data_IF_403194391253
#
_entry.id   IF_403194391253
#
_cell.length_a   1.000
_cell.length_b   1.000
_cell.length_c   1.000
_cell.angle_alpha   90.00
_cell.angle_beta   90.00
_cell.angle_gamma   90.00
#
_symmetry.space_group_name_H-M   'P 1'
#
loop_
_entity.id
_entity.type
_entity.pdbx_description
1 polymer ?
#
# COMPACT_ATOMS: atom_id res chain seq x y z
N UNK A 1 -10.70 5.61 -8.28
CA UNK A 1 -9.05 6.32 -8.19
C UNK A 1 -9.36 7.12 -8.88
N UNK A 2 -9.49 6.79 -10.34
CA UNK A 2 -9.21 8.15 -11.45
C UNK A 2 -10.26 9.34 -11.24
N UNK A 3 -11.21 8.48 -10.94
CA UNK A 3 -12.55 10.14 -10.40
C UNK A 3 -11.84 10.34 -9.41
N UNK A 4 -11.40 10.06 -8.23
CA UNK A 4 -10.55 10.80 -7.13
C UNK A 4 -9.15 12.16 -7.87
N UNK A 5 -8.65 11.52 -8.59
CA UNK A 5 -7.55 12.25 -9.32
C UNK A 5 -8.36 13.65 -10.11
N UNK A 6 -8.89 12.71 -11.09
CA UNK A 6 -9.89 14.14 -11.71
C UNK A 6 -10.69 14.94 -10.69
N UNK A 7 -10.93 14.95 -9.76
CA UNK A 7 -11.46 15.67 -8.70
C UNK A 7 -10.90 16.11 -8.28
N UNK A 8 -9.56 16.26 -8.33
CA UNK A 8 -8.28 16.77 -7.67
C UNK A 8 -7.67 17.65 -8.65
N UNK A 9 -7.87 17.73 -10.25
CA UNK A 9 -7.70 18.15 -10.71
C UNK A 9 -6.34 17.44 -12.29
N UNK A 10 -6.18 16.32 -11.78
CA UNK A 10 -5.09 15.39 -11.78
C UNK A 10 -5.41 14.66 -12.77
N UNK A 11 -4.52 14.89 -14.22
CA UNK A 11 -4.79 13.83 -15.34
C UNK A 11 -3.76 12.51 -15.46
N UNK A 12 -4.67 11.36 -15.52
CA UNK A 12 -4.69 10.05 -15.20
C UNK A 12 -4.86 9.11 -16.05
N UNK A 13 -4.05 8.02 -16.42
CA UNK A 13 -4.53 6.92 -17.40
C UNK A 13 -4.60 5.53 -16.84
N UNK A 14 -5.29 4.51 -16.83
CA UNK A 14 -5.19 3.29 -16.55
C UNK A 14 -4.67 2.00 -17.34
N UNK A 15 -3.39 1.74 -17.26
CA UNK A 15 -2.93 1.07 -18.56
C UNK A 15 -1.92 -0.01 -17.47
N UNK A 16 -1.39 -0.78 -18.89
CA UNK A 16 -0.87 -1.75 -18.06
C UNK A 16 0.50 -2.11 -19.26
N UNK A 17 0.44 -0.59 -20.56
CA UNK A 17 1.68 -0.88 -20.94
C UNK A 17 2.73 -0.26 -20.69
N UNK A 18 4.02 -0.69 -20.81
CA UNK A 18 5.12 -0.58 -20.06
C UNK A 18 5.72 0.97 -20.43
N UNK A 19 5.49 0.98 -22.00
CA UNK A 19 5.89 2.17 -22.05
C UNK A 19 5.63 3.71 -21.72
N UNK A 20 3.81 3.55 -21.41
CA UNK A 20 3.38 4.59 -20.88
C UNK A 20 4.02 4.65 -19.23
N UNK A 21 3.61 3.52 -18.60
CA UNK A 21 4.43 2.92 -17.13
C UNK A 21 5.54 3.96 -16.82
N UNK A 22 6.63 3.65 -17.65
CA UNK A 22 7.62 3.79 -17.34
C UNK A 22 8.39 6.01 -18.33
N UNK A 23 7.05 6.33 -18.80
CA UNK A 23 7.29 7.22 -19.04
C UNK A 23 6.37 8.43 -17.87
N UNK A 24 5.61 7.94 -17.00
CA UNK A 24 4.79 8.27 -16.12
C UNK A 24 5.31 9.26 -15.10
N UNK A 25 4.99 10.18 -14.26
CA UNK A 25 5.49 11.03 -13.68
C UNK A 25 5.19 10.86 -12.39
N UNK A 26 4.23 10.20 -12.06
CA UNK A 26 3.87 9.07 -11.21
C UNK A 26 3.36 8.06 -11.30
N UNK A 27 3.26 7.12 -10.45
CA UNK A 27 2.78 5.61 -10.41
C UNK A 27 1.66 5.88 -9.28
N UNK A 28 1.08 5.06 -9.24
CA UNK A 28 0.02 4.52 -8.41
C UNK A 28 -0.67 2.98 -9.00
N UNK A 29 -0.16 2.17 -7.95
CA UNK A 29 -0.58 0.22 -7.96
C UNK A 29 -1.71 0.19 -6.81
N UNK A 30 -3.09 0.89 -7.59
CA UNK A 30 -4.26 -0.01 -6.31
C UNK A 30 -4.32 -1.48 -6.29
N UNK A 31 -5.53 -1.94 -5.53
CA UNK A 31 -5.24 -3.16 -5.64
C UNK A 31 -6.69 -3.48 -4.38
N UNK A 32 -7.14 -4.61 -5.18
CA UNK A 32 -8.63 -5.52 -4.23
C UNK A 32 -8.31 -6.39 -4.09
N UNK A 33 -8.72 -7.66 -3.82
CA UNK A 33 -9.09 -8.95 -3.69
C UNK A 33 -7.95 -9.46 -2.93
N UNK A 34 -7.18 -10.46 -3.27
CA UNK A 34 -6.41 -11.54 -2.94
C UNK A 34 -4.91 -11.02 -2.73
N UNK A 35 -3.77 -11.43 -2.27
CA UNK A 35 -2.25 -10.84 -2.17
C UNK A 35 -1.41 -11.74 -3.59
N UNK A 36 -1.95 -13.17 -3.91
CA UNK A 36 -1.57 -14.28 -4.67
C UNK A 36 -2.11 -13.88 -5.57
N UNK A 37 -3.44 -14.06 -6.04
CA UNK A 37 -3.53 -13.11 -7.26
C UNK A 37 -3.17 -12.31 -7.83
N UNK A 38 -2.88 -11.39 -6.82
CA UNK A 38 -2.72 -10.15 -7.53
C UNK A 38 -1.29 -10.24 -7.95
N UNK A 39 -0.20 -10.93 -7.38
CA UNK A 39 1.02 -10.84 -7.61
C UNK A 39 1.41 -12.16 -8.99
N UNK A 40 0.14 -12.92 -9.22
CA UNK A 40 0.15 -13.99 -10.32
C UNK A 40 -0.26 -13.29 -11.80
N UNK A 41 -1.14 -11.78 -11.08
CA UNK A 41 -1.40 -10.97 -12.18
C UNK A 41 -0.53 -10.05 -12.34
N UNK A 42 0.33 -9.56 -11.56
CA UNK A 42 1.55 -8.85 -12.03
C UNK A 42 2.90 -9.53 -12.19
N UNK A 43 2.85 -10.80 -12.32
CA UNK A 43 4.27 -11.39 -12.90
C UNK A 43 3.43 -12.27 -14.65
N UNK A 44 2.42 -12.28 -14.37
CA UNK A 44 1.76 -12.73 -15.60
C UNK A 44 1.60 -11.70 -16.77
N UNK A 45 1.60 -10.30 -16.83
CA UNK A 45 1.68 -9.49 -17.61
C UNK A 45 3.13 -8.36 -17.53
N UNK A 46 4.07 -9.21 -16.58
CA UNK A 46 5.47 -8.50 -16.58
C UNK A 46 5.27 -7.37 -15.60
N UNK A 47 4.40 -6.74 -15.61
CA UNK A 47 3.63 -5.63 -14.41
C UNK A 47 5.06 -5.15 -13.25
N UNK A 48 5.61 -6.64 -12.60
CA UNK A 48 6.35 -6.83 -11.63
C UNK A 48 8.00 -5.87 -12.18
N UNK A 49 7.81 -6.51 -13.32
CA UNK A 49 9.54 -5.96 -13.63
C UNK A 49 9.47 -4.36 -14.08
N UNK A 50 8.17 -3.60 -14.34
CA UNK A 50 8.31 -2.14 -14.77
C UNK A 50 8.56 -1.82 -13.42
N UNK A 51 7.45 -2.00 -12.32
CA UNK A 51 7.49 -1.82 -11.33
C UNK A 51 8.61 -1.43 -10.68
N UNK A 52 9.73 -2.48 -10.59
CA UNK A 52 11.01 -2.53 -10.22
C UNK A 52 11.77 -1.12 -11.00
N UNK A 53 11.63 -1.25 -11.88
CA UNK A 53 12.09 0.01 -12.82
C UNK A 53 12.08 1.05 -12.57
N UNK A 54 10.47 1.33 -12.46
CA UNK A 54 10.34 2.60 -12.01
C UNK A 54 10.68 3.02 -10.86
N UNK A 55 10.44 2.24 -9.65
CA UNK A 55 11.24 2.34 -8.28
C UNK A 55 12.37 2.91 -8.11
N UNK A 56 13.72 1.84 -9.41
CA UNK A 56 14.81 2.30 -8.84
C UNK A 56 15.17 3.81 -9.88
N UNK A 57 14.78 4.08 -10.99
CA UNK A 57 14.44 5.48 -11.51
C UNK A 57 14.37 6.18 -10.61
N UNK A 58 13.92 6.41 -9.40
CA UNK A 58 12.99 7.46 -8.28
C UNK A 58 12.10 8.32 -8.86
N UNK A 59 10.77 7.56 -10.09
CA UNK A 59 10.10 7.71 -10.05
C UNK A 59 8.96 8.21 -8.78
N UNK A 60 8.46 9.13 -8.50
CA UNK A 60 7.24 8.85 -7.42
C UNK A 60 5.87 7.75 -7.29
N UNK A 61 6.09 6.97 -6.32
CA UNK A 61 5.37 5.07 -6.74
C UNK A 61 4.73 5.53 -5.12
N UNK A 62 3.36 4.82 -5.37
CA UNK A 62 2.21 5.13 -4.30
C UNK A 62 1.16 3.65 -4.47
N UNK A 63 1.23 2.57 -3.53
CA UNK A 63 0.70 1.76 -3.35
C UNK A 63 -0.53 1.77 -2.49
N UNK A 64 -1.86 1.33 -3.12
CA UNK A 64 -3.33 1.85 -2.03
C UNK A 64 -3.35 0.64 -1.80
N UNK A 65 -3.88 0.17 -0.38
CA UNK A 65 -4.78 -0.89 0.32
C UNK A 65 -3.98 -2.23 -0.31
N UNK A 66 -4.10 -3.30 -1.33
CA UNK A 66 -3.36 -4.23 -1.60
C UNK A 66 -2.04 -4.02 -2.23
N UNK A 67 -2.26 -2.70 -3.06
CA UNK A 67 -1.48 -2.59 -4.00
C UNK A 67 0.15 -2.06 -2.47
N UNK A 68 -0.50 -1.31 -1.60
CA UNK A 68 1.03 -1.53 -0.07
C UNK A 68 1.03 -2.35 0.12
N UNK A 69 0.43 -3.62 0.40
CA UNK A 69 0.72 -4.92 0.77
C UNK A 69 1.61 -5.27 -0.28
N UNK A 70 1.67 -5.69 -1.71
CA UNK A 70 1.82 -6.37 -2.59
C UNK A 70 3.68 -5.64 -2.57
N UNK A 71 3.98 -4.24 -2.08
CA UNK A 71 5.29 -3.82 -2.17
C UNK A 71 5.78 -4.70 -1.30
N UNK A 72 5.64 -5.17 -0.60
CA UNK A 72 6.37 -6.09 1.03
C UNK A 72 6.72 -7.44 0.49
N UNK A 73 7.61 -8.04 1.32
CA UNK A 73 8.54 -9.69 0.35
C UNK A 73 7.02 -10.48 1.05
N UNK A 74 5.87 -10.43 1.62
CA UNK A 74 4.91 -11.51 1.19
C UNK A 74 4.17 -11.12 2.11
N UNK A 75 2.96 -12.49 2.00
CA UNK A 75 1.74 -12.03 3.14
C UNK A 75 1.29 -14.18 3.41
N UNK A 76 0.54 -13.37 4.71
CA UNK A 76 0.14 -15.11 5.52
C UNK A 76 -1.29 -15.38 4.81
N UNK A 77 -1.89 -14.45 4.25
CA UNK A 77 -3.44 -14.67 3.06
C UNK A 77 -2.17 -15.67 1.97
N UNK A 78 -1.67 -15.59 1.48
CA UNK A 78 -0.99 -16.47 0.33
C UNK A 78 0.48 -17.43 1.03
N UNK A 79 0.50 -17.68 1.79
CA UNK A 79 1.88 -18.95 1.72
C UNK A 79 2.96 -19.12 0.31
N UNK A 80 3.93 -19.11 0.44
CA UNK A 80 5.05 -19.37 -0.25
C UNK A 80 4.29 -18.25 -1.67
N UNK A 81 3.67 -17.16 -1.78
CA UNK A 81 3.94 -16.02 -2.41
C UNK A 81 4.86 -15.00 -2.41
N UNK A 82 5.71 -14.88 -2.64
CA UNK A 82 6.59 -13.52 -2.78
C UNK A 82 5.56 -12.30 -3.63
N UNK A 83 5.82 -11.10 -2.52
CA UNK A 83 5.66 -9.81 -2.69
C UNK A 83 6.62 -9.31 -4.15
N UNK A 84 6.43 -8.03 -4.33
CA UNK A 84 7.53 -7.54 -4.94
C UNK A 84 9.17 -7.07 -4.25
N UNK A 85 9.10 -7.26 -2.78
CA UNK A 85 10.10 -6.95 -2.46
C UNK A 85 10.76 -5.47 -2.36
N UNK A 86 10.13 -4.41 -2.42
CA UNK A 86 10.45 -3.07 -2.43
C UNK A 86 10.62 -2.61 -1.32
N UNK A 87 10.35 -3.18 -0.19
CA UNK A 87 10.30 -2.26 1.61
C UNK A 87 10.45 -4.13 2.52
N UNK A 88 11.07 -3.74 2.85
CA UNK A 88 10.97 -4.90 4.23
C UNK A 88 9.91 -5.29 5.17
N UNK A 89 9.67 -5.92 5.11
CA UNK A 89 8.37 -6.26 6.39
C UNK A 89 7.65 -7.23 5.96
N UNK A 90 6.34 -8.23 6.50
CA UNK A 90 5.31 -8.61 6.45
C UNK A 90 3.63 -8.23 6.49
N UNK A 91 2.93 -9.11 5.56
CA UNK A 91 1.72 -8.41 5.57
C UNK A 91 1.22 -10.23 7.03
N UNK A 92 0.49 -9.60 7.70
CA UNK A 92 0.13 -10.92 8.90
C UNK A 92 -1.38 -10.42 8.93
N UNK A 93 -1.81 -11.24 9.56
CA UNK A 93 -3.54 -11.97 9.89
C UNK A 93 -3.39 -10.40 10.98
N UNK A 94 -4.89 -9.95 10.77
CA UNK A 94 -5.16 -9.56 12.10
C UNK A 94 -5.17 -10.56 13.67
N UNK A 95 -5.04 -10.12 14.24
CA UNK A 95 -5.09 -11.68 15.51
C UNK A 95 -6.61 -11.68 15.99
N UNK A 96 -7.39 -12.75 16.42
CA UNK A 96 -8.74 -13.27 16.30
C UNK A 96 -8.94 -12.92 18.01
N UNK A 97 -8.42 -11.65 18.25
CA UNK A 97 -8.59 -10.99 20.01
C UNK A 97 -9.54 -10.36 20.65
N UNK A 98 -10.24 -10.78 21.52
CA UNK A 98 -11.00 -10.29 22.39
C UNK A 98 -12.47 -10.01 21.52
N UNK A 99 -13.12 -10.56 21.00
CA UNK A 99 -14.14 -10.03 20.06
C UNK A 99 -14.58 -9.41 18.80
N UNK A 100 -13.44 -8.67 18.71
CA UNK A 100 -13.10 -7.78 17.59
C UNK A 100 -13.42 -8.55 15.83
N UNK A 101 -14.40 -8.10 15.48
CA UNK A 101 -14.57 -8.55 13.89
C UNK A 101 -13.48 -8.22 13.03
N UNK A 102 -13.51 -9.54 12.79
CA UNK A 102 -12.34 -9.29 11.17
C UNK A 102 -13.57 -10.17 10.22
N UNK A 103 -13.03 -8.92 9.41
CA UNK A 103 -12.35 -8.18 8.83
C UNK A 103 -12.28 -6.44 9.45
N UNK A 104 -11.48 -5.68 9.77
CA UNK A 104 -11.38 -4.30 10.25
C UNK A 104 -12.32 -3.08 8.61
N UNK A 105 -13.64 -3.37 9.37
CA UNK A 105 -14.25 -2.59 8.24
C UNK A 105 -15.05 -1.36 8.89
N UNK A 106 -14.33 0.24 8.56
CA UNK A 106 -14.89 1.37 9.35
C UNK A 106 -13.49 2.03 8.92
N UNK A 107 -14.69 3.71 9.94
CA UNK A 107 -13.63 4.87 9.94
C UNK A 107 -13.24 4.42 11.28
N UNK A 108 -11.76 4.75 10.93
CA UNK A 108 -10.55 4.81 11.85
C UNK A 108 -9.73 5.61 11.85
N UNK A 109 -8.71 6.14 13.27
CA UNK A 109 -8.25 7.89 13.50
C UNK A 109 -7.07 7.49 12.81
N UNK A 110 -6.09 8.03 11.84
CA UNK A 110 -4.99 7.68 12.01
C UNK A 110 -3.64 8.74 13.04
N UNK A 111 -2.99 7.70 13.79
CA UNK A 111 -1.75 8.66 14.93
C UNK A 111 -0.48 9.20 13.79
N UNK A 112 -0.64 10.03 13.50
CA UNK A 112 0.80 10.69 12.55
C UNK A 112 1.87 10.69 12.92
N UNK A 113 2.96 9.41 12.68
CA UNK A 113 4.36 9.55 12.92
C UNK A 113 5.30 10.04 11.74
N UNK A 114 6.16 10.79 12.26
CA UNK A 114 7.87 10.94 11.14
C UNK A 114 6.98 12.00 10.37
N UNK A 115 6.75 13.07 10.39
CA UNK A 115 6.52 14.57 8.88
C UNK A 115 6.55 13.43 7.49
N UNK A 116 5.55 12.34 7.83
CA UNK A 116 5.51 12.32 6.22
C UNK A 116 4.76 12.90 5.07
N UNK A 117 5.02 12.81 4.02
CA UNK A 117 5.25 13.54 2.34
C UNK A 117 3.40 13.86 2.58
N UNK A 118 3.07 12.77 2.73
CA UNK A 118 1.76 12.14 2.37
C UNK A 118 0.53 12.35 3.20
N UNK A 119 1.06 13.59 4.59
CA UNK A 119 0.54 14.06 5.45
C UNK A 119 0.65 14.95 5.86
N UNK A 120 1.49 15.91 5.03
CA UNK A 120 1.38 17.55 5.04
C UNK A 120 0.03 18.17 5.05
N UNK A 121 -0.06 19.04 5.58
CA UNK A 121 -1.84 19.41 5.53
C UNK A 121 -2.80 18.16 6.25
N UNK A 122 -2.37 17.44 6.60
CA UNK A 122 -3.66 16.59 7.01
C UNK A 122 -3.79 16.81 8.82
N UNK A 123 -5.03 16.99 8.62
CA UNK A 123 -4.89 17.12 10.34
C UNK A 123 -4.83 15.76 11.46
N UNK A 124 -4.42 15.79 12.36
CA UNK A 124 -3.84 14.80 13.33
C UNK A 124 -4.56 13.85 13.68
N UNK A 125 -5.93 14.41 13.70
CA UNK A 125 -6.69 13.68 14.34
C UNK A 125 -7.86 13.07 12.81
N UNK A 126 -7.17 12.72 11.94
CA UNK A 126 -7.85 12.65 10.37
C UNK A 126 -8.01 11.02 10.35
N UNK A 127 -9.38 10.64 9.67
CA UNK A 127 -10.09 9.40 9.90
C UNK A 127 -9.78 8.81 8.07
N UNK A 128 -9.65 7.57 8.06
CA UNK A 128 -9.86 7.15 7.14
C UNK A 128 -10.48 6.03 7.04
N UNK A 129 -10.90 5.43 6.14
CA UNK A 129 -11.98 4.21 5.86
C UNK A 129 -10.97 2.85 5.52
N UNK A 130 -11.13 2.06 6.62
CA UNK A 130 -10.76 0.85 6.69
C UNK A 130 -11.57 -0.63 6.35
N UNK A 131 -10.59 -1.37 5.15
CA UNK A 131 -11.19 -2.79 4.54
C UNK A 131 -10.30 -3.54 4.59
N UNK A 132 -9.94 -4.59 5.76
CA UNK A 132 -8.81 -5.41 5.65
C UNK A 132 -9.05 -6.52 6.53
N UNK A 133 -8.71 -7.90 6.12
CA UNK A 133 -8.26 -8.54 7.09
C UNK A 133 -6.27 -8.60 7.92
N UNK A 134 -5.63 -8.25 6.60
CA UNK A 134 -4.06 -8.78 6.71
C UNK A 134 -3.50 -7.36 7.04
N UNK A 135 -2.92 -7.24 7.23
CA UNK A 135 -1.99 -5.45 7.91
C UNK A 135 -0.62 -5.82 7.65
N UNK A 136 -0.01 -4.64 7.68
CA UNK A 136 1.72 -4.77 7.34
C UNK A 136 2.06 -4.20 8.81
N UNK A 137 3.32 -4.93 9.11
CA UNK A 137 4.10 -5.37 10.02
C UNK A 137 5.65 -4.63 9.59
N UNK A 138 5.72 -3.44 8.99
CA UNK A 138 7.19 -3.24 9.02
C UNK A 138 8.35 -3.34 9.13
N UNK A 139 9.22 -3.55 8.86
CA UNK A 139 10.75 -4.29 9.76
C UNK A 139 11.31 -2.78 9.72
N UNK A 140 11.41 -2.27 9.49
CA UNK A 140 11.67 -0.58 9.99
C UNK A 140 11.11 0.36 10.45
N UNK A 141 10.71 0.70 11.41
CA UNK A 141 9.52 1.44 12.02
C UNK A 141 10.33 2.97 11.75
N UNK A 142 11.23 3.71 11.51
CA UNK A 142 11.43 4.81 10.95
C UNK A 142 10.79 5.02 9.35
N UNK A 143 10.35 4.10 8.85
CA UNK A 143 9.49 4.34 7.84
C UNK A 143 7.99 4.71 8.00
N UNK A 144 7.52 4.36 8.87
CA UNK A 144 6.47 3.63 9.53
C UNK A 144 5.54 5.48 9.86
N UNK A 145 4.43 6.26 9.01
CA UNK A 145 3.98 7.55 8.63
C UNK A 145 2.87 7.91 9.38
N UNK A 146 1.94 6.35 9.63
CA UNK A 146 0.89 6.63 9.92
C UNK A 146 0.27 5.33 10.90
N UNK A 147 -0.03 5.38 11.75
CA UNK A 147 -0.61 4.12 12.52
C UNK A 147 -2.20 3.80 13.01
N UNK A 148 -2.57 3.24 12.99
CA UNK A 148 -4.44 2.99 13.74
C UNK A 148 -4.46 1.70 14.53
N UNK A 149 -5.10 1.59 15.34
CA UNK A 149 -5.36 1.12 16.94
C UNK A 149 -6.45 -0.42 16.63
N UNK A 150 -6.52 -1.26 16.33
CA UNK A 150 -7.10 -2.03 15.99
C UNK A 150 -6.99 -3.76 16.57
N UNK A 151 -7.21 -3.49 18.26
CA UNK A 151 -6.52 -4.55 18.67
C UNK A 151 -5.10 -5.16 18.61
N UNK A 152 -4.58 -4.52 17.60
CA UNK A 152 -3.08 -4.32 17.36
C UNK A 152 -2.84 -3.07 16.65
N UNK A 153 -1.27 -2.70 17.21
CA UNK A 153 -1.19 -1.60 16.30
C UNK A 153 -0.71 -2.13 14.88
N UNK A 154 -1.68 -1.12 13.95
CA UNK A 154 -1.38 -1.25 12.58
C UNK A 154 -0.84 -0.36 11.97
N UNK A 155 0.42 -0.57 10.88
CA UNK A 155 1.39 0.34 10.45
C UNK A 155 0.51 0.76 9.01
N UNK A 156 -0.51 1.99 9.19
CA UNK A 156 -1.49 2.39 8.21
C UNK A 156 -0.76 3.09 7.38
N UNK A 157 0.63 3.68 7.19
CA UNK A 157 1.30 4.03 5.98
C UNK A 157 2.56 3.71 6.32
N UNK A 158 3.29 3.75 5.26
CA UNK A 158 4.80 4.04 5.77
C UNK A 158 5.30 4.66 4.12
N UNK A 159 6.54 5.35 4.24
CA UNK A 159 7.39 6.07 3.42
C UNK A 159 8.79 5.89 3.60
N UNK A 160 9.35 5.22 2.22
CA UNK A 160 10.69 5.69 1.84
C UNK A 160 11.39 6.06 0.56
N UNK A 161 12.27 6.84 0.75
CA UNK A 161 12.43 7.42 -0.65
C UNK A 161 11.04 8.34 -1.45
N UNK A 162 11.23 7.31 -2.67
CA UNK A 162 10.14 7.57 -3.87
C UNK A 162 9.24 7.09 -3.80
N UNK A 163 8.68 5.95 -2.63
CA UNK A 163 7.69 5.03 -2.19
C UNK A 163 6.96 5.49 -1.07
#
# INVERSE_FOLDING_TARGET
>A
MEKALAYLGEESVITRDFHTIEQADKVILPGVGSFGVAMDNLKRYELDKVIHEVCERKVPFLGICLGLQLMFEGSEESEGVEGLGLLEGKIVRIPDTYGLKIPHIGWNSLHLQNNGRLFQNVPMDAYVYFVHSYYLQAKHEEIVKATTEYGVTIHASVEQDNI
#
